data_IF_671829467325
#
_entry.id   IF_671829467325
#
_cell.length_a   1.000
_cell.length_b   1.000
_cell.length_c   1.000
_cell.angle_alpha   90.00
_cell.angle_beta   90.00
_cell.angle_gamma   90.00
#
_symmetry.space_group_name_H-M   'P 1'
#
loop_
_entity.id
_entity.type
_entity.pdbx_description
1 polymer ?
#
# COMPACT_ATOMS: atom_id res chain seq x y z
N UNK A 1 -16.63 8.71 -33.60
CA UNK A 1 -16.83 9.80 -32.51
C UNK A 1 -17.47 8.78 -31.06
N UNK A 2 -16.79 7.56 -30.66
CA UNK A 2 -17.70 7.11 -29.29
C UNK A 2 -17.48 7.61 -28.30
N UNK A 3 -18.40 8.12 -28.06
CA UNK A 3 -18.97 8.47 -26.53
C UNK A 3 -18.68 8.22 -25.29
N UNK A 4 -17.25 7.79 -24.77
CA UNK A 4 -17.03 7.44 -23.27
C UNK A 4 -17.95 7.36 -22.18
N UNK A 5 -18.84 6.38 -22.03
CA UNK A 5 -20.02 6.16 -21.12
C UNK A 5 -19.10 6.37 -19.91
N UNK A 6 -18.63 7.84 -19.50
CA UNK A 6 -18.27 8.01 -17.81
C UNK A 6 -19.90 7.72 -16.96
N UNK A 7 -20.01 5.86 -17.14
CA UNK A 7 -21.46 5.62 -16.34
C UNK A 7 -20.98 5.62 -15.04
N UNK A 8 -21.83 5.18 -14.37
CA UNK A 8 -21.65 5.43 -12.76
C UNK A 8 -20.50 3.55 -11.93
N UNK A 9 -20.45 2.73 -13.64
CA UNK A 9 -19.76 1.88 -13.37
C UNK A 9 -18.13 2.46 -13.31
N UNK A 10 -17.25 3.41 -14.20
CA UNK A 10 -16.26 4.12 -13.99
C UNK A 10 -15.60 4.60 -12.56
N UNK A 11 -16.96 5.34 -12.08
CA UNK A 11 -16.97 6.17 -10.58
C UNK A 11 -16.73 5.11 -9.23
N UNK A 12 -17.18 3.67 -9.73
CA UNK A 12 -17.62 3.23 -8.87
C UNK A 12 -15.85 2.34 -8.78
N UNK A 13 -15.66 1.86 -9.86
CA UNK A 13 -14.17 1.27 -10.15
C UNK A 13 -12.73 2.01 -9.31
N UNK A 14 -13.31 3.26 -9.81
CA UNK A 14 -11.96 4.30 -9.46
C UNK A 14 -12.14 4.24 -7.43
N UNK A 15 -13.23 4.09 -6.91
CA UNK A 15 -13.39 4.49 -5.67
C UNK A 15 -12.87 3.13 -5.47
N UNK A 16 -13.45 1.91 -5.54
CA UNK A 16 -12.40 0.52 -5.42
C UNK A 16 -11.03 0.34 -5.25
N UNK A 17 -10.62 0.73 -6.19
CA UNK A 17 -8.97 0.91 -6.93
C UNK A 17 -8.42 1.68 -5.90
N UNK A 18 -8.72 2.92 -5.33
CA UNK A 18 -8.28 3.44 -3.89
C UNK A 18 -8.40 3.08 -3.15
N UNK A 19 -9.58 2.22 -2.68
CA UNK A 19 -9.87 1.53 -1.41
C UNK A 19 -8.57 0.42 -0.99
N UNK A 20 -8.67 0.04 -2.18
CA UNK A 20 -7.95 -1.15 -2.09
C UNK A 20 -6.43 -0.56 -2.03
N UNK A 21 -6.10 0.54 -2.36
CA UNK A 21 -4.66 1.28 -1.92
C UNK A 21 -4.36 1.25 -0.47
N UNK A 22 -5.59 2.25 -0.28
CA UNK A 22 -5.73 2.97 0.97
C UNK A 22 -5.75 1.60 2.15
N UNK A 23 -6.16 0.98 2.03
CA UNK A 23 -6.15 -0.71 2.69
C UNK A 23 -4.89 -0.99 2.97
N UNK A 24 -4.46 -1.39 1.82
CA UNK A 24 -3.12 -1.86 1.43
C UNK A 24 -2.10 -1.36 2.09
N UNK A 25 -1.94 0.05 1.74
CA UNK A 25 -0.96 0.72 2.88
C UNK A 25 -1.48 0.83 4.53
N UNK A 26 -2.36 1.22 4.98
CA UNK A 26 -2.56 0.85 6.41
C UNK A 26 -2.35 -0.09 6.86
N UNK A 27 -2.54 -1.70 6.31
CA UNK A 27 -2.13 -2.70 6.79
C UNK A 27 -0.54 -2.77 6.39
N UNK A 28 0.36 -2.36 5.40
CA UNK A 28 1.65 -2.32 5.39
C UNK A 28 1.87 -1.25 6.45
N UNK A 29 1.78 -0.33 6.98
CA UNK A 29 2.00 0.27 8.00
C UNK A 29 2.15 -0.45 8.98
N UNK A 30 1.03 -1.07 9.35
CA UNK A 30 0.88 -2.06 10.74
C UNK A 30 1.98 -3.28 11.13
N UNK A 31 2.22 -3.46 9.53
CA UNK A 31 3.39 -4.75 9.69
C UNK A 31 4.63 -4.27 9.92
N UNK A 32 5.00 -2.59 9.40
CA UNK A 32 6.31 -2.25 9.08
C UNK A 32 6.51 -1.70 10.64
N UNK A 33 5.43 -1.07 11.32
CA UNK A 33 5.80 -0.71 13.06
C UNK A 33 5.74 -1.95 13.57
N UNK A 34 5.14 -3.22 13.69
CA UNK A 34 6.19 -4.32 14.01
C UNK A 34 7.35 -4.59 14.17
N UNK A 35 7.64 -4.93 12.79
CA UNK A 35 8.76 -5.10 11.93
C UNK A 35 9.65 -4.34 12.58
N UNK A 36 9.59 -2.71 13.05
CA UNK A 36 10.39 -1.48 13.51
C UNK A 36 10.54 -1.88 14.97
N UNK A 37 9.37 -2.15 15.66
CA UNK A 37 9.49 -2.80 16.97
C UNK A 37 10.18 -3.86 17.41
N UNK A 38 10.81 -4.84 16.50
CA UNK A 38 11.13 -6.24 16.54
C UNK A 38 13.05 -6.05 16.35
N UNK A 39 12.97 -4.81 15.72
CA UNK A 39 14.63 -5.11 15.35
C UNK A 39 15.44 -3.78 15.63
N UNK A 40 14.77 -2.46 16.39
CA UNK A 40 15.05 -1.44 16.69
C UNK A 40 16.25 -1.00 16.23
N UNK A 41 16.80 -1.12 14.76
CA UNK A 41 17.88 -0.59 14.35
C UNK A 41 18.14 0.95 14.50
N UNK A 42 19.21 1.53 14.79
CA UNK A 42 19.48 2.76 15.00
C UNK A 42 19.61 2.82 13.43
N UNK A 43 19.25 4.52 13.20
CA UNK A 43 19.14 5.31 11.76
C UNK A 43 20.86 5.47 11.65
N UNK A 44 21.61 5.75 10.29
CA UNK A 44 22.66 6.46 10.33
C UNK A 44 23.02 7.16 10.54
N UNK A 45 22.73 8.78 10.52
CA UNK A 45 22.78 9.46 11.21
C UNK A 45 22.94 9.23 12.96
N UNK A 46 22.08 8.14 13.63
CA UNK A 46 22.48 7.98 14.85
C UNK A 46 23.79 7.52 15.27
N UNK A 47 24.32 6.80 14.53
CA UNK A 47 25.78 5.82 14.35
C UNK A 47 27.07 6.43 13.93
N UNK A 48 26.55 7.57 12.96
CA UNK A 48 27.63 8.40 12.16
C UNK A 48 27.52 9.99 12.01
N UNK A 49 27.87 10.94 12.98
CA UNK A 49 27.49 11.69 13.41
C UNK A 49 28.13 13.00 12.14
N UNK A 50 28.65 12.75 11.28
CA UNK A 50 29.23 13.47 10.13
C UNK A 50 27.77 13.07 9.58
N UNK A 51 27.17 12.83 9.31
CA UNK A 51 25.91 12.60 8.38
C UNK A 51 24.81 13.38 8.93
N UNK A 52 24.25 14.60 8.16
CA UNK A 52 23.31 15.74 8.45
C UNK A 52 22.28 15.43 8.01
N UNK A 53 21.41 14.26 7.87
CA UNK A 53 20.08 15.07 7.02
C UNK A 53 19.30 15.77 6.82
N UNK A 54 19.08 16.62 5.88
CA UNK A 54 18.80 17.38 5.10
C UNK A 54 17.28 17.14 5.08
N UNK A 55 16.19 16.15 5.83
CA UNK A 55 15.05 16.45 6.32
C UNK A 55 14.80 16.24 7.70
N UNK A 56 13.29 16.65 8.09
CA UNK A 56 12.70 16.71 9.57
C UNK A 56 13.58 14.92 9.86
N UNK A 57 14.40 14.98 11.05
CA UNK A 57 14.69 13.63 11.72
C UNK A 57 13.21 12.37 12.43
N UNK A 58 13.49 11.46 11.46
CA UNK A 58 12.18 10.61 11.86
C UNK A 58 12.53 10.09 13.73
N UNK A 59 11.41 10.34 14.32
CA UNK A 59 11.30 9.56 15.73
C UNK A 59 11.75 7.76 15.59
N UNK A 60 11.29 7.08 15.04
CA UNK A 60 10.87 5.79 14.27
C UNK A 60 12.50 5.57 14.35
N UNK A 61 12.49 3.95 14.55
CA UNK A 61 13.70 3.14 13.77
C UNK A 61 13.97 2.70 12.45
N UNK A 62 15.37 2.43 12.01
CA UNK A 62 15.22 2.44 10.50
C UNK A 62 14.97 1.28 9.71
N UNK A 63 14.97 0.18 10.49
CA UNK A 63 14.56 -0.68 9.64
C UNK A 63 13.12 -1.39 9.90
N UNK A 64 12.55 -1.89 8.70
CA UNK A 64 12.28 -1.78 7.33
C UNK A 64 12.29 0.30 6.91
N UNK A 65 12.43 0.43 6.12
CA UNK A 65 12.07 1.76 5.26
C UNK A 65 10.72 2.02 5.40
N UNK A 66 9.82 2.90 6.08
CA UNK A 66 8.42 2.28 5.36
C UNK A 66 8.16 3.36 4.65
N UNK A 67 9.07 4.48 3.99
CA UNK A 67 8.53 5.21 2.87
C UNK A 67 8.77 4.14 1.89
N UNK A 68 9.90 3.90 1.48
CA UNK A 68 10.19 2.95 0.73
C UNK A 68 9.31 1.85 0.73
N UNK A 69 8.69 0.90 1.84
CA UNK A 69 7.56 -0.11 1.83
C UNK A 69 6.16 0.90 1.47
N UNK A 70 5.75 1.20 2.11
CA UNK A 70 4.59 1.95 1.14
C UNK A 70 4.20 2.40 -0.40
N UNK A 71 5.76 2.99 -0.78
CA UNK A 71 5.84 3.67 -2.29
C UNK A 71 5.78 1.62 -3.22
N UNK A 72 6.35 0.53 -2.87
CA UNK A 72 6.36 0.07 -3.08
C UNK A 72 5.06 -1.13 -3.12
N UNK A 73 4.18 -1.26 -2.17
CA UNK A 73 3.12 -1.50 -2.16
C UNK A 73 1.82 -0.92 -2.89
N UNK A 74 2.08 0.83 -2.82
CA UNK A 74 1.51 1.26 -3.76
C UNK A 74 1.65 1.11 -5.65
N UNK A 75 3.32 1.05 -5.72
CA UNK A 75 3.22 0.55 -6.95
C UNK A 75 2.73 -0.65 -7.48
N UNK A 76 2.90 -2.04 -6.66
CA UNK A 76 2.76 -2.59 -7.17
C UNK A 76 0.89 -3.25 -7.72
N UNK A 77 0.37 -2.20 -6.31
CA UNK A 77 -0.94 -2.40 -6.83
C UNK A 77 -1.26 -1.95 -8.08
N UNK A 78 -0.94 -0.61 -8.39
CA UNK A 78 -0.80 0.40 -9.37
C UNK A 78 -0.37 -0.49 -10.89
N UNK A 79 0.19 -1.44 -10.88
CA UNK A 79 0.38 -2.20 -11.68
C UNK A 79 -0.34 -3.59 -12.43
N UNK A 80 -1.35 -3.64 -11.56
CA UNK A 80 -2.09 -4.45 -11.67
C UNK A 80 -3.67 -4.09 -12.06
N UNK A 81 -3.83 -3.05 -11.20
CA UNK A 81 -5.11 -1.83 -11.79
C UNK A 81 -5.10 -0.86 -13.41
N UNK A 82 -3.39 -0.42 -13.17
CA UNK A 82 -3.08 0.44 -14.24
C UNK A 82 -1.74 -0.05 -15.27
N UNK A 83 -1.68 -1.33 -15.13
CA UNK A 83 -0.22 -1.80 -16.19
C UNK A 83 0.02 -1.03 -17.15
N UNK A 84 -0.24 -0.30 -17.73
CA UNK A 84 0.07 0.96 -18.44
C UNK A 84 0.69 2.12 -17.82
N UNK A 85 0.72 2.29 -16.51
CA UNK A 85 1.53 2.91 -15.39
C UNK A 85 2.56 2.42 -14.81
N UNK A 86 2.64 1.08 -15.20
CA UNK A 86 3.45 0.22 -13.85
C UNK A 86 5.03 0.93 -14.10
N UNK A 87 5.63 1.10 -14.70
CA UNK A 87 7.17 1.28 -15.03
C UNK A 87 6.97 3.15 -14.43
N UNK A 88 5.77 3.54 -14.55
CA UNK A 88 6.22 4.81 -13.90
C UNK A 88 6.30 5.30 -12.48
N UNK A 89 5.13 3.98 -11.93
CA UNK A 89 4.78 3.94 -10.65
C UNK A 89 5.93 3.01 -9.62
N UNK A 90 6.97 2.32 -10.91
CA UNK A 90 7.77 1.70 -9.58
C UNK A 90 9.24 2.62 -9.76
N UNK A 91 9.11 3.10 -11.02
CA UNK A 91 9.96 4.40 -11.42
C UNK A 91 10.09 5.52 -9.97
N UNK A 92 8.81 5.74 -9.37
CA UNK A 92 8.90 6.43 -8.30
C UNK A 92 9.00 6.10 -7.29
N UNK A 93 8.88 5.05 -7.22
CA UNK A 93 8.88 4.14 -5.51
C UNK A 93 10.21 3.83 -5.79
N UNK A 94 11.53 3.52 -6.72
CA UNK A 94 12.75 3.49 -7.10
C UNK A 94 13.18 4.85 -6.38
N UNK A 95 12.98 6.02 -6.92
CA UNK A 95 13.16 7.03 -6.41
C UNK A 95 12.80 7.38 -5.07
N UNK A 96 11.97 7.29 -4.19
CA UNK A 96 11.63 7.42 -3.08
C UNK A 96 12.42 6.41 -2.39
N UNK A 97 13.24 4.98 -2.61
CA UNK A 97 13.79 4.52 -1.96
C UNK A 97 15.29 4.86 -1.88
N UNK A 98 15.81 5.87 -3.16
CA UNK A 98 17.33 6.45 -3.29
C UNK A 98 17.20 7.29 -2.60
N UNK A 99 16.26 8.32 -2.63
CA UNK A 99 16.52 9.57 -1.81
C UNK A 99 16.58 9.18 -0.28
N UNK A 100 15.48 8.07 0.32
CA UNK A 100 16.30 7.56 1.96
C UNK A 100 17.19 7.42 2.30
N UNK A 101 18.27 6.37 1.00
CA UNK A 101 19.59 6.20 1.20
C UNK A 101 20.30 7.15 1.28
N UNK A 102 20.26 8.35 0.14
CA UNK A 102 20.82 10.23 -0.26
C UNK A 102 20.41 10.92 1.28
N UNK A 103 19.27 11.20 1.73
CA UNK A 103 19.04 11.75 2.76
C UNK A 103 19.81 11.15 4.23
N UNK A 104 20.59 10.09 4.38
CA UNK A 104 21.39 9.63 5.42
C UNK A 104 20.20 9.45 6.87
N UNK A 105 18.93 8.58 5.96
CA UNK A 105 17.93 8.47 6.54
C UNK A 105 17.73 7.00 7.20
N UNK A 106 18.09 6.34 5.92
CA UNK A 106 18.13 4.45 6.24
C UNK A 106 19.07 4.26 5.12
N UNK A 107 19.66 2.97 5.49
CA UNK A 107 20.70 2.29 5.15
C UNK A 107 20.25 1.75 3.53
N UNK A 108 20.97 0.99 2.74
CA UNK A 108 20.74 0.70 1.61
C UNK A 108 20.30 -0.78 1.93
N UNK A 109 20.40 -1.63 2.96
CA UNK A 109 19.68 -2.79 3.37
C UNK A 109 18.04 -2.48 4.14
N UNK A 110 17.85 -1.46 4.39
CA UNK A 110 16.40 -0.98 5.20
C UNK A 110 15.58 -0.57 3.99
N UNK A 111 15.87 -0.12 3.07
CA UNK A 111 15.15 0.33 1.84
C UNK A 111 14.82 -0.99 1.17
N UNK A 112 15.76 -1.92 0.99
CA UNK A 112 15.38 -3.19 0.19
C UNK A 112 14.54 -4.01 0.82
N UNK A 113 15.15 -3.93 1.89
CA UNK A 113 13.89 -4.81 2.62
C UNK A 113 12.63 -4.22 2.83
N UNK A 114 12.22 -2.88 2.90
CA UNK A 114 11.15 -1.99 2.71
C UNK A 114 10.16 -2.40 1.46
N UNK A 115 11.29 -2.09 0.07
CA UNK A 115 10.79 -2.52 -1.06
C UNK A 115 10.00 -4.30 -0.99
N UNK A 116 10.89 -5.18 -0.82
CA UNK A 116 10.36 -6.81 -0.47
C UNK A 116 9.37 -6.43 0.44
N UNK A 117 9.09 -5.64 1.52
CA UNK A 117 8.00 -5.67 2.30
C UNK A 117 6.87 -5.58 1.49
N UNK A 118 6.54 -4.08 1.42
CA UNK A 118 5.43 -3.68 0.90
C UNK A 118 4.65 -4.44 -0.59
N UNK A 119 5.70 -4.63 -1.55
CA UNK A 119 5.63 -5.86 -2.61
C UNK A 119 4.46 -7.04 -1.82
N UNK A 120 5.53 -7.43 -1.05
CA UNK A 120 4.61 -9.00 -0.24
C UNK A 120 2.69 -8.79 0.05
N UNK A 121 3.42 -7.39 0.78
CA UNK A 121 1.93 -7.07 1.32
C UNK A 121 0.87 -6.86 0.52
N UNK A 122 1.25 -5.66 -0.48
CA UNK A 122 -0.02 -5.63 -1.90
C UNK A 122 -0.08 -6.96 -2.39
N UNK A 123 0.66 -8.24 -3.07
CA UNK A 123 1.08 -9.04 -3.28
C UNK A 123 -0.08 -10.16 -2.52
N UNK A 124 -0.30 -9.96 -1.69
CA UNK A 124 -1.28 -10.71 -0.35
C UNK A 124 -2.24 -9.70 -0.75
N UNK A 125 -2.73 -8.54 -0.73
CA UNK A 125 -4.04 -7.99 -0.61
C UNK A 125 -4.87 -8.54 -2.11
N UNK A 126 -4.35 -8.35 -2.91
CA UNK A 126 -4.17 -8.73 -4.53
C UNK A 126 -4.90 -9.84 -4.63
N UNK A 127 -4.34 -11.08 -3.36
CA UNK A 127 -4.34 -12.55 -3.66
C UNK A 127 -5.75 -12.66 -2.77
N UNK A 128 -6.41 -11.95 -1.66
CA UNK A 128 -7.02 -12.41 -1.01
C UNK A 128 -8.63 -11.28 -2.03
N UNK A 129 -8.08 -10.56 -2.71
CA UNK A 129 -9.11 -9.40 -3.78
C UNK A 129 -9.38 -10.54 -4.61
N UNK A 130 -8.78 -11.47 -5.38
CA UNK A 130 -9.17 -12.78 -6.64
C UNK A 130 -9.69 -13.44 -5.77
N UNK A 131 -9.80 -13.72 -4.27
CA UNK A 131 -10.50 -14.96 -3.57
C UNK A 131 -12.16 -14.29 -3.22
N UNK A 132 -11.92 -12.71 -3.16
CA UNK A 132 -13.36 -12.02 -3.05
C UNK A 132 -14.17 -11.47 -3.85
N UNK A 133 -13.93 -12.25 -5.49
CA UNK A 133 -14.72 -12.17 -6.38
C UNK A 133 -15.94 -13.81 -5.96
N UNK A 134 -15.80 -13.59 -4.10
CA UNK A 134 -16.96 -14.78 -3.87
C UNK A 134 -18.05 -13.42 -3.92
N UNK A 135 -19.36 -13.14 -4.34
CA UNK A 135 -20.17 -12.42 -3.89
C UNK A 135 -20.82 -13.04 -2.97
N UNK A 136 -20.53 -12.96 -1.59
CA UNK A 136 -21.19 -12.80 -0.18
C UNK A 136 -22.70 -13.38 -0.29
N UNK A 137 -22.79 -14.74 0.29
CA UNK A 137 -24.42 -15.02 -0.14
C UNK A 137 -25.07 -14.18 0.99
N UNK A 138 -26.40 -14.15 1.14
CA UNK A 138 -27.13 -13.58 2.11
C UNK A 138 -27.05 -13.56 3.52
N UNK A 139 -26.85 -14.79 3.71
CA UNK A 139 -26.49 -15.69 4.81
C UNK A 139 -25.12 -15.37 5.83
N UNK A 140 -24.39 -14.79 4.48
CA UNK A 140 -23.07 -14.09 4.96
C UNK A 140 -23.10 -13.24 5.34
N UNK A 141 -24.05 -12.30 4.71
CA UNK A 141 -24.02 -10.91 4.45
C UNK A 141 -24.87 -10.40 6.28
N UNK A 142 -25.44 -11.73 6.58
CA UNK A 142 -26.52 -11.37 7.97
C UNK A 142 -25.75 -11.84 9.01
N UNK A 143 -24.87 -13.04 8.72
CA UNK A 143 -23.69 -13.49 9.97
C UNK A 143 -22.61 -12.41 9.98
N UNK A 144 -22.02 -11.28 9.64
CA UNK A 144 -21.87 -10.34 9.93
C UNK A 144 -22.43 -8.86 10.77
N UNK A 145 -23.81 -9.07 10.80
CA UNK A 145 -24.79 -8.11 11.07
C UNK A 145 -25.45 -6.78 9.90
N UNK A 146 -25.04 -7.33 8.85
CA UNK A 146 -25.80 -6.78 7.44
C UNK A 146 -27.04 -7.25 7.48
N UNK A 147 -28.45 -6.09 7.41
CA UNK A 147 -29.71 -5.80 7.38
C UNK A 147 -30.44 -5.63 5.96
N UNK A 148 -31.17 -6.31 5.82
CA UNK A 148 -32.20 -6.00 4.33
C UNK A 148 -31.92 -4.45 4.18
N UNK A 149 -32.11 -4.05 5.20
CA UNK A 149 -32.61 -2.73 5.21
C UNK A 149 -31.15 -1.75 4.69
N UNK A 150 -30.12 -1.98 5.62
CA UNK A 150 -28.93 -1.68 4.56
C UNK A 150 -28.27 -2.39 3.34
N UNK A 151 -29.01 -3.48 2.72
CA UNK A 151 -28.46 -3.84 1.17
C UNK A 151 -29.81 -2.96 0.57
N UNK A 152 -30.71 -2.74 1.18
CA UNK A 152 -31.81 -1.86 0.05
C UNK A 152 -31.25 -0.84 -0.87
N UNK A 153 -31.58 -0.65 -1.91
CA UNK A 153 -30.59 0.41 -2.43
C UNK A 153 -29.46 0.43 -3.41
N UNK A 154 -28.55 -0.54 -2.41
CA UNK A 154 -27.32 -1.23 -3.43
C UNK A 154 -26.59 -1.85 -4.60
N UNK A 155 -27.59 -2.60 -5.12
CA UNK A 155 -28.08 -3.35 -6.28
C UNK A 155 -27.10 -4.58 -6.17
N UNK A 156 -27.04 -4.74 -4.82
CA UNK A 156 -26.02 -6.15 -4.31
C UNK A 156 -27.11 -7.10 -4.28
N UNK A 157 -28.46 -7.00 -4.21
CA UNK A 157 -29.22 -7.99 -3.97
C UNK A 157 -30.28 -8.09 -5.27
N UNK A 158 -29.80 -8.64 -6.55
CA UNK A 158 -31.01 -8.88 -7.38
C UNK A 158 -32.43 -9.53 -6.79
#
# INVERSE_FOLDING_TARGET
LARREHGLTGVVQSWLGTALIASTLAANAAVTQIVKHRFQRPRPFQVDPSIKPPVKLPRDTSYPSGHTSSAFAAARIISVLRPELADEAYNLAAQVAASRVYAGVHFPSDVRAGAQLGTQVAQLALRNLGRADHTPSLAELHAIGITDAQLAGTGLVA
#
